data_IF_206222483271
#
_entry.id   IF_206222483271
#
_cell.length_a   1.000
_cell.length_b   1.000
_cell.length_c   1.000
_cell.angle_alpha   90.00
_cell.angle_beta   90.00
_cell.angle_gamma   90.00
#
_symmetry.space_group_name_H-M   'P 1'
#
loop_
_entity.id
_entity.type
_entity.pdbx_description
1 polymer ?
#
# COMPACT_ATOMS: atom_id res chain seq x y z
N UNK A 1 -22.80 8.03 -36.63
CA UNK A 1 -21.92 9.15 -36.07
C UNK A 1 -22.36 10.38 -35.27
N UNK A 2 -22.95 10.38 -34.45
CA UNK A 2 -23.63 11.40 -33.48
C UNK A 2 -23.47 11.41 -32.41
N UNK A 3 -22.55 10.57 -31.48
CA UNK A 3 -22.91 10.65 -30.35
C UNK A 3 -21.47 10.93 -29.15
N UNK A 4 -20.18 11.50 -29.80
CA UNK A 4 -19.17 11.65 -29.11
C UNK A 4 -19.39 13.48 -28.92
N UNK A 5 -20.31 14.49 -28.91
CA UNK A 5 -20.38 16.05 -28.65
C UNK A 5 -20.52 16.21 -27.74
N UNK A 6 -20.86 15.66 -25.99
CA UNK A 6 -20.72 15.55 -24.60
C UNK A 6 -19.74 15.15 -24.02
N UNK A 7 -18.20 15.38 -23.88
CA UNK A 7 -17.73 15.46 -23.37
C UNK A 7 -17.29 16.51 -23.09
N UNK A 8 -17.89 17.77 -22.75
CA UNK A 8 -17.67 18.81 -22.37
C UNK A 8 -17.92 19.54 -21.35
N UNK A 9 -16.97 18.64 -20.15
CA UNK A 9 -16.97 18.50 -18.96
C UNK A 9 -15.43 18.22 -17.86
N UNK A 10 -15.09 18.80 -18.84
CA UNK A 10 -13.44 18.50 -19.01
C UNK A 10 -12.75 19.83 -17.66
N UNK A 11 -12.97 18.73 -16.41
CA UNK A 11 -12.25 19.61 -15.47
C UNK A 11 -11.09 19.81 -15.46
N UNK A 12 -10.58 21.09 -15.68
CA UNK A 12 -9.33 21.36 -15.77
C UNK A 12 -8.53 21.39 -14.97
N UNK A 13 -7.49 20.25 -14.86
CA UNK A 13 -6.85 19.89 -13.51
C UNK A 13 -5.66 21.02 -13.47
N UNK A 14 -5.27 21.09 -12.24
CA UNK A 14 -4.32 21.89 -11.68
C UNK A 14 -2.75 21.32 -12.28
N UNK A 15 -2.03 22.18 -13.27
CA UNK A 15 -0.85 21.78 -13.45
C UNK A 15 0.22 21.99 -12.45
N UNK A 16 0.19 23.21 -11.01
CA UNK A 16 0.84 23.11 -10.14
C UNK A 16 1.17 21.59 -8.94
N UNK A 17 2.04 21.22 -9.01
CA UNK A 17 2.42 20.10 -7.93
C UNK A 17 2.38 20.58 -6.66
N UNK A 18 1.34 20.67 -6.08
CA UNK A 18 0.53 21.22 -4.48
C UNK A 18 0.10 19.94 -4.06
N UNK A 19 0.88 19.56 -3.28
CA UNK A 19 0.72 18.52 -2.09
C UNK A 19 -0.26 19.13 -0.82
N UNK A 20 -1.55 19.36 -1.18
CA UNK A 20 -2.25 20.09 -0.07
C UNK A 20 -2.25 19.53 1.17
N UNK A 21 -2.37 20.38 2.42
CA UNK A 21 -2.30 19.53 3.68
C UNK A 21 -3.43 18.84 4.02
N UNK A 22 -4.08 18.54 3.35
CA UNK A 22 -5.82 17.96 3.80
C UNK A 22 -5.99 16.14 3.46
N UNK A 23 -4.38 16.47 2.09
CA UNK A 23 -4.83 14.68 1.78
C UNK A 23 -3.17 14.43 2.16
N UNK A 24 -2.51 14.39 3.50
CA UNK A 24 -1.90 14.15 4.32
C UNK A 24 -1.77 12.64 4.73
N UNK A 25 -2.50 12.36 4.93
CA UNK A 25 -2.83 11.12 5.21
C UNK A 25 -3.19 10.31 4.04
N UNK A 26 -3.27 10.00 3.34
CA UNK A 26 -3.04 9.58 1.94
C UNK A 26 -1.85 9.42 1.49
N UNK A 27 -1.13 11.20 1.53
CA UNK A 27 0.26 10.87 0.87
C UNK A 27 1.20 10.22 1.90
N UNK A 28 1.00 10.24 3.43
CA UNK A 28 1.61 9.62 4.40
C UNK A 28 1.87 7.35 4.28
N UNK A 29 0.56 7.54 3.81
CA UNK A 29 0.01 6.24 3.52
C UNK A 29 0.81 5.41 2.33
N UNK A 30 0.63 5.99 0.99
CA UNK A 30 0.99 5.61 0.20
C UNK A 30 2.60 5.50 0.45
N UNK A 31 3.35 6.47 1.31
CA UNK A 31 5.28 6.58 1.21
C UNK A 31 4.97 5.14 2.14
N UNK A 32 4.71 4.82 3.21
CA UNK A 32 4.82 3.84 3.64
C UNK A 32 4.65 2.48 3.26
N UNK A 33 3.35 2.67 2.38
CA UNK A 33 2.72 1.39 1.40
C UNK A 33 4.25 1.17 0.16
N UNK A 34 4.55 1.68 -0.40
CA UNK A 34 5.80 2.47 -1.14
C UNK A 34 6.64 1.72 -0.44
N UNK A 35 6.94 2.00 0.63
CA UNK A 35 8.66 1.30 1.78
C UNK A 35 8.33 0.00 1.85
N UNK A 36 7.26 -0.66 2.45
CA UNK A 36 6.53 -2.01 2.91
C UNK A 36 6.77 -2.93 1.32
N UNK A 37 6.18 -2.47 0.19
CA UNK A 37 6.50 -3.24 -1.07
C UNK A 37 8.05 -3.64 -1.24
N UNK A 38 8.70 -2.15 -0.91
CA UNK A 38 10.39 -2.60 -1.33
C UNK A 38 10.53 -3.45 -0.22
N UNK A 39 10.62 -3.83 0.84
CA UNK A 39 10.88 -4.94 2.17
C UNK A 39 10.65 -5.88 1.49
N UNK A 40 9.35 -6.21 0.77
CA UNK A 40 8.66 -7.54 0.04
C UNK A 40 9.70 -8.19 -0.76
N UNK A 41 9.44 -7.01 -2.07
CA UNK A 41 9.57 -7.30 -3.38
C UNK A 41 11.00 -7.35 -3.61
N UNK A 42 12.11 -6.93 -2.76
CA UNK A 42 13.61 -7.26 -2.42
C UNK A 42 13.90 -7.98 -1.67
N UNK A 43 13.81 -7.99 -0.30
CA UNK A 43 14.22 -8.96 0.73
C UNK A 43 13.63 -10.22 0.86
N UNK A 44 12.11 -10.72 0.63
CA UNK A 44 11.76 -11.94 0.41
C UNK A 44 12.28 -12.75 -0.49
N UNK A 45 12.50 -12.15 -1.61
CA UNK A 45 13.13 -12.89 -2.96
C UNK A 45 14.54 -13.29 -2.17
N UNK A 46 15.74 -12.59 -1.74
CA UNK A 46 16.79 -12.45 -1.44
C UNK A 46 17.10 -13.60 -0.15
N UNK A 47 15.61 -13.74 0.40
CA UNK A 47 15.68 -14.21 1.72
C UNK A 47 15.67 -16.21 1.22
N UNK A 48 14.67 -16.60 0.32
CA UNK A 48 14.87 -17.76 -0.13
C UNK A 48 15.65 -17.68 -0.88
N UNK A 49 16.48 -17.29 -1.61
CA UNK A 49 17.80 -17.38 -2.34
C UNK A 49 19.03 -17.64 -1.16
N UNK A 50 19.34 -17.07 -0.70
CA UNK A 50 20.39 -17.16 0.13
C UNK A 50 20.04 -17.82 1.47
N UNK A 51 19.12 -18.01 2.40
CA UNK A 51 18.82 -18.65 3.27
C UNK A 51 18.55 -19.90 2.95
N UNK A 52 17.50 -20.35 2.47
CA UNK A 52 17.31 -21.57 1.65
C UNK A 52 17.86 -21.87 0.90
N UNK A 53 18.52 -21.20 0.24
CA UNK A 53 19.41 -21.90 -1.68
C UNK A 53 18.05 -21.75 -2.36
N UNK A 54 16.99 -21.51 -2.44
CA UNK A 54 16.58 -21.84 -3.60
C UNK A 54 16.52 -21.15 -4.93
N UNK A 55 16.55 -22.50 -5.93
CA UNK A 55 16.94 -21.42 -7.38
C UNK A 55 16.28 -20.33 -7.41
N UNK A 56 17.23 -19.07 -8.08
CA UNK A 56 16.48 -18.01 -8.74
C UNK A 56 15.37 -17.81 -9.87
N UNK A 57 15.21 -19.05 -10.66
CA UNK A 57 14.14 -19.29 -11.40
C UNK A 57 12.89 -19.66 -10.73
N UNK A 58 13.09 -20.27 -9.54
CA UNK A 58 11.97 -20.85 -9.13
C UNK A 58 11.48 -19.25 -8.80
N UNK A 59 12.24 -18.20 -7.74
CA UNK A 59 11.51 -17.46 -7.23
C UNK A 59 10.87 -16.75 -8.53
N UNK A 60 11.50 -16.61 -9.52
CA UNK A 60 10.68 -15.61 -10.65
C UNK A 60 9.21 -16.35 -11.03
N UNK A 61 9.25 -17.62 -10.78
CA UNK A 61 8.26 -18.68 -11.05
C UNK A 61 7.29 -18.15 -9.87
N UNK A 62 7.52 -18.11 -9.23
CA UNK A 62 6.93 -17.49 -7.86
C UNK A 62 6.28 -16.05 -8.09
N UNK A 63 7.28 -15.44 -8.83
CA UNK A 63 6.60 -13.65 -9.18
C UNK A 63 5.56 -13.90 -10.38
N UNK A 64 5.84 -14.61 -11.15
CA UNK A 64 4.45 -15.37 -12.15
C UNK A 64 3.23 -15.56 -11.09
N UNK A 65 3.49 -16.62 -10.84
CA UNK A 65 2.12 -17.35 -9.81
C UNK A 65 1.68 -16.08 -9.15
N UNK A 66 1.96 -15.01 -8.47
CA UNK A 66 1.29 -14.19 -7.59
C UNK A 66 1.06 -13.16 -8.54
N UNK A 67 1.57 -12.98 -9.87
CA UNK A 67 1.10 -11.95 -10.75
C UNK A 67 -0.18 -12.86 -11.33
N UNK A 68 -0.58 -13.75 -11.79
CA UNK A 68 -1.63 -14.84 -11.88
C UNK A 68 -2.83 -14.44 -10.98
N UNK A 69 -2.32 -14.68 -9.85
CA UNK A 69 -2.88 -14.68 -8.61
C UNK A 69 -3.99 -13.70 -8.33
N UNK A 70 -3.08 -12.69 -8.35
CA UNK A 70 -3.27 -10.89 -7.99
C UNK A 70 -4.61 -10.48 -9.85
N UNK A 71 -4.25 -10.71 -10.63
CA UNK A 71 -4.24 -10.66 -12.01
C UNK A 71 -6.36 -11.56 -11.72
N UNK A 72 -6.70 -12.59 -11.12
CA UNK A 72 -7.63 -13.32 -10.53
C UNK A 72 -8.69 -12.54 -9.38
N UNK A 73 -7.49 -12.36 -8.36
CA UNK A 73 -8.44 -11.66 -7.66
C UNK A 73 -8.55 -10.52 -7.41
N UNK A 74 -7.84 -9.37 -8.26
CA UNK A 74 -7.87 -7.97 -7.86
C UNK A 74 -9.66 -7.80 -8.03
N UNK A 75 -10.39 -8.42 -9.13
CA UNK A 75 -11.69 -7.68 -8.95
C UNK A 75 -12.79 -8.14 -7.40
N UNK A 76 -12.28 -9.57 -7.29
CA UNK A 76 -12.83 -10.08 -6.09
C UNK A 76 -12.15 -8.82 -4.63
N UNK A 77 -11.58 -8.71 -4.58
CA UNK A 77 -10.33 -7.86 -3.84
C UNK A 77 -11.33 -6.17 -3.83
N UNK A 78 -11.47 -5.58 -5.07
CA UNK A 78 -12.48 -4.25 -5.36
C UNK A 78 -14.03 -4.61 -5.09
N UNK A 79 -14.44 -5.43 -4.74
CA UNK A 79 -15.95 -6.15 -4.26
C UNK A 79 -16.11 -5.96 -2.52
N UNK A 80 -14.55 -6.63 -2.39
CA UNK A 80 -14.62 -6.78 -0.75
C UNK A 80 -14.34 -5.29 -0.45
N UNK A 81 -13.45 -4.59 -0.79
CA UNK A 81 -13.25 -3.09 -0.70
C UNK A 81 -15.06 -2.36 -0.41
N UNK A 82 -15.18 -2.63 -1.83
CA UNK A 82 -16.53 -1.96 -1.33
C UNK A 82 -17.67 -2.16 -0.56
N UNK A 83 -17.43 -3.37 0.02
CA UNK A 83 -18.56 -4.06 1.05
C UNK A 83 -18.24 -3.79 2.25
N UNK A 84 -16.81 -3.47 2.57
CA UNK A 84 -16.59 -3.27 4.19
C UNK A 84 -15.86 -2.36 4.24
N UNK A 85 -15.67 -1.79 3.21
CA UNK A 85 -14.92 -0.16 3.19
C UNK A 85 -13.62 -0.15 3.72
N UNK A 86 -13.46 1.01 3.17
CA UNK A 86 -11.79 1.50 2.50
C UNK A 86 -11.15 1.10 4.40
N UNK A 87 -11.70 1.54 5.23
CA UNK A 87 -10.72 1.37 7.02
C UNK A 87 -10.48 -0.08 6.74
N UNK A 88 -11.66 -0.96 7.02
CA UNK A 88 -11.92 -2.34 7.35
C UNK A 88 -11.00 -3.01 6.50
N UNK A 89 -10.70 -2.22 5.02
CA UNK A 89 -9.76 -3.62 4.60
C UNK A 89 -8.32 -2.74 4.66
N UNK A 90 -8.02 -1.81 4.39
CA UNK A 90 -6.63 -1.00 5.08
C UNK A 90 -6.09 -1.82 6.84
N UNK A 91 -6.97 -2.17 7.47
CA UNK A 91 -7.24 -2.40 8.64
C UNK A 91 -6.70 -3.96 8.57
N UNK A 92 -7.35 -4.77 7.67
CA UNK A 92 -6.68 -6.39 7.43
C UNK A 92 -5.98 -6.38 6.75
N UNK A 93 -5.55 -5.64 5.41
CA UNK A 93 -4.43 -5.67 5.05
C UNK A 93 -2.85 -5.33 5.95
N UNK A 94 -3.12 -4.42 6.98
CA UNK A 94 -1.92 -4.16 7.44
C UNK A 94 -2.06 -5.18 8.66
N UNK A 95 -3.00 -5.83 9.60
CA UNK A 95 -2.78 -7.02 10.13
C UNK A 95 -2.32 -7.86 10.22
N UNK A 96 -2.61 -8.42 8.54
CA UNK A 96 -2.00 -9.51 8.10
C UNK A 96 -0.29 -9.08 7.55
N UNK A 97 -0.04 -8.25 7.38
CA UNK A 97 1.27 -7.73 6.47
C UNK A 97 2.03 -7.87 7.97
N UNK A 98 1.80 -7.27 9.15
CA UNK A 98 2.20 -7.83 10.39
C UNK A 98 2.64 -8.72 11.13
N UNK A 99 1.67 -9.36 10.21
CA UNK A 99 1.98 -11.36 11.03
C UNK A 99 2.93 -11.63 9.72
N UNK A 100 2.49 -11.84 8.42
CA UNK A 100 3.68 -12.11 7.55
C UNK A 100 4.97 -11.63 7.41
N UNK A 101 4.89 -10.43 7.70
CA UNK A 101 6.56 -9.53 8.03
C UNK A 101 7.50 -10.58 9.29
N UNK A 102 6.64 -10.50 10.71
CA UNK A 102 7.23 -11.02 11.65
C UNK A 102 7.45 -12.55 11.35
N UNK A 103 6.61 -13.52 10.63
CA UNK A 103 6.48 -14.46 10.07
C UNK A 103 7.57 -14.62 9.66
N UNK A 104 7.91 -13.91 8.96
CA UNK A 104 9.59 -13.75 7.59
C UNK A 104 10.55 -13.47 8.52
N UNK A 105 10.84 -12.80 9.66
CA UNK A 105 11.70 -12.52 11.00
C UNK A 105 12.31 -13.92 11.08
N UNK A 106 11.43 -14.40 11.40
CA UNK A 106 11.53 -16.02 11.70
C UNK A 106 11.26 -17.47 11.54
N UNK A 107 11.19 -17.20 10.19
CA UNK A 107 11.05 -18.11 9.12
C UNK A 107 11.96 -19.52 9.12
N UNK A 108 12.11 -20.36 9.11
CA UNK A 108 13.12 -21.64 9.03
C UNK A 108 12.87 -22.72 7.93
N UNK A 109 11.30 -23.09 7.91
CA UNK A 109 10.83 -23.73 6.25
C UNK A 109 10.77 -22.81 5.07
N UNK A 110 11.72 -23.83 4.36
CA UNK A 110 11.01 -23.29 2.78
C UNK A 110 9.71 -23.23 2.77
N UNK A 111 9.47 -23.81 2.94
CA UNK A 111 7.36 -23.82 2.34
C UNK A 111 6.70 -23.42 3.30
N UNK A 112 6.42 -22.57 4.19
CA UNK A 112 6.62 -21.34 5.13
C UNK A 112 7.03 -20.27 4.22
N UNK A 113 8.22 -19.66 3.99
CA UNK A 113 8.37 -18.91 3.01
C UNK A 113 7.62 -18.61 2.33
N UNK A 114 7.45 -19.52 1.27
CA UNK A 114 6.93 -19.60 -0.04
C UNK A 114 5.77 -19.57 0.17
N UNK A 115 4.50 -19.64 1.37
CA UNK A 115 3.23 -19.33 1.65
C UNK A 115 3.61 -18.24 2.12
N UNK A 116 4.17 -17.62 3.00
CA UNK A 116 4.13 -16.20 3.02
C UNK A 116 4.53 -15.12 1.92
N UNK A 117 5.16 -15.82 1.02
CA UNK A 117 5.37 -14.97 -0.30
C UNK A 117 4.02 -14.92 -1.22
N UNK A 118 2.89 -15.46 -1.00
CA UNK A 118 1.48 -15.83 -1.85
C UNK A 118 0.84 -15.05 -0.99
N UNK A 119 1.05 -14.96 0.30
CA UNK A 119 -0.07 -14.55 1.14
C UNK A 119 0.24 -12.78 1.31
N UNK A 120 1.41 -12.37 1.26
CA UNK A 120 1.89 -11.32 1.22
C UNK A 120 1.31 -9.88 0.07
N UNK A 121 1.36 -10.44 -0.98
CA UNK A 121 1.14 -10.03 -2.62
C UNK A 121 -0.85 -9.98 -2.34
N UNK A 122 -1.36 -11.38 -1.48
CA UNK A 122 -2.78 -11.31 -1.21
C UNK A 122 -2.92 -9.77 -0.16
N UNK A 123 -2.58 -10.08 0.64
CA UNK A 123 -2.60 -8.60 1.23
C UNK A 123 -2.44 -7.13 0.69
N UNK A 124 -1.16 -7.20 -0.17
CA UNK A 124 -0.69 -6.10 -0.79
C UNK A 124 -1.65 -5.81 -1.94
N UNK A 125 -2.77 -6.11 -2.17
CA UNK A 125 -3.63 -6.59 -3.39
C UNK A 125 -4.86 -5.02 -2.52
N UNK A 126 -4.63 -5.41 -1.42
CA UNK A 126 -5.61 -4.53 -0.55
C UNK A 126 -5.67 -3.29 -0.28
N UNK A 127 -4.12 -3.02 -0.86
CA UNK A 127 -3.28 -0.97 -0.78
C UNK A 127 -4.27 -0.51 -2.09
N UNK A 128 -5.04 -1.12 -2.92
CA UNK A 128 -5.79 -0.21 -3.75
C UNK A 128 -7.00 0.97 -2.97
N UNK A 129 -7.35 0.34 -1.60
CA UNK A 129 -8.09 0.70 -0.55
C UNK A 129 -7.52 2.21 -0.46
N UNK A 130 -6.08 2.33 -0.50
CA UNK A 130 -5.96 3.64 -0.40
C UNK A 130 -6.43 4.94 -1.70
N UNK A 131 -6.18 4.25 -2.68
CA UNK A 131 -6.54 4.89 -4.02
C UNK A 131 -8.10 5.10 -4.02
N UNK A 132 -9.00 4.37 -3.62
CA UNK A 132 -10.51 4.51 -3.65
C UNK A 132 -10.35 5.31 -2.17
N UNK A 133 -9.96 5.59 -1.19
CA UNK A 133 -10.02 6.42 -0.48
C UNK A 133 -10.22 8.01 -0.88
N UNK A 134 -8.39 7.98 -1.75
CA UNK A 134 -8.25 9.01 -2.21
C UNK A 134 -9.26 9.34 -3.27
N UNK A 135 -9.90 8.94 -4.08
CA UNK A 135 -11.08 9.01 -4.93
C UNK A 135 -12.38 9.66 -4.07
N UNK A 136 -12.49 9.31 -2.96
CA UNK A 136 -13.23 9.93 -2.49
C UNK A 136 -13.61 11.01 -1.52
N UNK A 137 -12.42 11.51 -1.53
CA UNK A 137 -12.12 12.38 -0.46
C UNK A 137 -11.58 13.83 -1.65
N UNK A 138 -11.17 13.54 -2.61
CA UNK A 138 -10.37 14.53 -3.11
C UNK A 138 -11.43 15.15 -4.30
N UNK A 139 -11.03 16.67 -4.07
CA UNK A 139 -11.56 17.40 -5.42
C UNK A 139 -11.11 16.77 -6.87
N UNK A 140 -11.82 17.05 -7.75
CA UNK A 140 -11.72 16.57 -8.99
C UNK A 140 -10.57 17.05 -9.76
N UNK A 141 -10.35 18.59 -9.45
CA UNK A 141 -9.29 19.45 -9.89
C UNK A 141 -7.72 18.73 -9.20
N UNK A 142 -7.77 18.23 -7.86
CA UNK A 142 -6.76 17.93 -7.81
C UNK A 142 -6.00 16.68 -7.78
N UNK A 143 -6.68 15.90 -8.35
CA UNK A 143 -6.63 14.03 -8.52
C UNK A 143 -5.15 13.68 -9.69
N UNK A 144 -5.77 14.71 -10.78
CA UNK A 144 -4.32 14.22 -11.16
C UNK A 144 -3.06 15.09 -10.42
N UNK A 145 -2.80 16.32 -10.14
CA UNK A 145 -1.26 16.45 -9.50
C UNK A 145 -1.06 15.70 -8.58
N UNK A 146 -2.23 15.11 -7.32
CA UNK A 146 -1.59 14.96 -5.96
C UNK A 146 -1.38 13.08 -6.32
N UNK A 147 -2.27 12.66 -7.20
CA UNK A 147 -1.36 11.50 -7.59
C UNK A 147 -0.06 11.38 -8.68
N UNK A 148 0.39 12.41 -9.40
CA UNK A 148 1.43 12.23 -9.95
C UNK A 148 2.22 12.80 -8.54
N UNK A 149 1.94 13.47 -7.89
CA UNK A 149 3.01 13.05 -6.51
C UNK A 149 3.13 11.86 -5.90
N UNK A 150 2.29 11.05 -5.14
CA UNK A 150 2.10 10.45 -4.90
C UNK A 150 3.13 9.12 -5.71
N UNK A 151 2.97 9.21 -7.01
CA UNK A 151 3.65 8.47 -7.72
C UNK A 151 5.19 8.46 -7.20
N UNK A 152 5.72 9.78 -7.75
CA UNK A 152 7.21 10.32 -7.17
C UNK A 152 7.47 9.95 -5.86
N UNK A 153 6.82 9.90 -4.95
CA UNK A 153 7.03 9.71 -3.74
C UNK A 153 6.98 7.89 -3.44
N UNK A 154 6.12 7.38 -4.63
CA UNK A 154 6.73 5.66 -4.20
C UNK A 154 7.84 5.41 -4.64
N UNK A 155 8.13 6.14 -5.95
CA UNK A 155 9.47 5.61 -6.29
C UNK A 155 10.75 5.95 -5.75
N UNK A 156 10.45 7.68 -5.04
CA UNK A 156 11.86 7.87 -4.33
C UNK A 156 11.97 5.99 -2.65
N UNK A 157 10.92 6.06 -2.25
CA UNK A 157 10.39 5.24 -1.06
C UNK A 157 11.36 3.75 -1.90
N UNK A 158 10.74 3.75 -3.12
CA UNK A 158 11.66 2.24 -3.84
C UNK A 158 12.98 2.38 -3.87
N UNK A 159 13.58 3.53 -4.22
CA UNK A 159 15.08 3.37 -4.46
C UNK A 159 15.61 3.62 -3.49
N UNK A 160 15.44 4.22 -2.07
CA UNK A 160 15.90 4.72 -0.73
C UNK A 160 16.48 3.66 -0.40
N UNK A 161 14.63 2.96 0.40
CA UNK A 161 14.49 2.03 0.97
C UNK A 161 15.63 0.90 1.08
N UNK A 162 16.01 -0.16 -0.49
CA UNK A 162 16.18 -1.04 -0.16
C UNK A 162 17.62 -0.29 -0.51
N UNK A 163 18.38 0.45 -0.68
CA UNK A 163 19.62 0.93 -0.27
C UNK A 163 19.75 0.97 1.54
N UNK A 164 19.26 1.30 2.04
CA UNK A 164 19.62 1.65 3.18
C UNK A 164 18.97 0.23 4.09
N UNK A 165 18.01 -0.33 3.57
CA UNK A 165 18.08 -1.56 4.36
C UNK A 165 19.03 -2.46 3.88
N UNK A 166 19.49 -2.76 2.73
CA UNK A 166 20.55 -3.25 2.38
C UNK A 166 21.87 -3.34 3.05
N UNK A 167 21.94 -2.17 3.82
CA UNK A 167 23.26 -2.27 4.80
C UNK A 167 22.86 -3.36 6.20
N UNK A 168 21.59 -2.90 6.80
CA UNK A 168 20.85 -3.58 7.64
C UNK A 168 20.53 -5.02 7.45
N UNK A 169 20.87 -5.70 5.89
CA UNK A 169 20.38 -7.08 5.75
C UNK A 169 21.76 -7.92 6.07
N UNK A 170 22.86 -7.29 5.29
CA UNK A 170 23.59 -8.02 5.76
C UNK A 170 24.28 -7.92 7.08
N UNK A 171 24.06 -7.28 8.05
CA UNK A 171 24.31 -7.41 9.57
C UNK A 171 22.89 -8.58 10.42
N UNK A 172 21.57 -8.34 9.77
CA UNK A 172 20.83 -9.17 10.74
C UNK A 172 19.70 -9.39 9.77
N UNK A 173 19.16 -9.98 8.89
CA UNK A 173 18.15 -10.67 7.64
C UNK A 173 16.38 -10.57 8.31
N UNK A 174 16.70 -10.35 9.75
CA UNK A 174 15.32 -10.60 10.37
C UNK A 174 14.96 -9.09 10.79
N UNK A 175 15.93 -8.48 11.25
CA UNK A 175 15.96 -7.07 11.55
C UNK A 175 14.94 -6.14 10.26
N UNK A 176 15.18 -6.57 9.06
CA UNK A 176 14.90 -5.86 8.12
C UNK A 176 13.11 -6.25 8.09
N UNK A 177 12.66 -6.99 8.24
CA UNK A 177 11.44 -8.10 8.37
C UNK A 177 10.79 -6.99 9.52
N UNK A 178 11.46 -7.06 10.43
CA UNK A 178 11.07 -6.19 12.18
C UNK A 178 10.48 -5.11 11.89
N UNK A 179 11.36 -3.98 10.66
CA UNK A 179 11.20 -3.04 10.15
C UNK A 179 10.25 -2.79 9.38
N UNK A 180 9.72 -3.95 8.53
CA UNK A 180 8.66 -3.94 7.64
C UNK A 180 7.66 -4.02 8.44
N UNK A 181 7.34 -4.80 9.68
CA UNK A 181 6.26 -5.02 10.74
C UNK A 181 6.17 -3.79 11.17
N UNK A 182 7.15 -2.86 11.88
CA UNK A 182 6.77 -0.98 12.37
C UNK A 182 6.53 -0.37 11.37
N UNK A 183 6.70 -0.51 10.36
CA UNK A 183 6.39 0.34 9.09
C UNK A 183 4.65 -0.22 8.63
N UNK A 184 4.12 -1.43 9.03
CA UNK A 184 2.47 -1.55 8.97
C UNK A 184 2.00 -1.49 9.99
N UNK A 185 2.90 -1.43 11.42
CA UNK A 185 1.71 -1.09 12.12
C UNK A 185 1.71 0.59 12.36
N UNK A 186 2.61 1.13 11.98
CA UNK A 186 2.28 2.68 11.60
C UNK A 186 1.26 2.91 10.74
N UNK A 187 1.00 2.53 9.55
CA UNK A 187 0.07 2.28 8.53
C UNK A 187 -1.07 1.85 9.36
N UNK A 188 -1.52 0.69 10.09
CA UNK A 188 -2.34 0.17 10.63
C UNK A 188 -3.00 1.41 11.73
N UNK A 189 -2.04 2.16 12.51
CA UNK A 189 -2.37 3.29 13.48
C UNK A 189 -3.25 4.53 12.70
N UNK A 190 -2.33 4.73 11.30
CA UNK A 190 -2.89 6.03 10.36
C UNK A 190 -4.49 5.50 9.83
N UNK A 191 -4.17 4.73 9.57
CA UNK A 191 -5.20 3.41 8.75
C UNK A 191 -6.81 4.15 9.68
N UNK A 192 -6.38 4.13 10.89
CA UNK A 192 -7.39 4.02 12.21
C UNK A 192 -8.07 5.70 11.67
N UNK A 193 -7.40 6.74 11.11
CA UNK A 193 -7.40 7.75 11.18
C UNK A 193 -8.34 8.54 9.98
N UNK A 194 -8.78 7.17 9.26
CA UNK A 194 -9.81 7.51 8.05
C UNK A 194 -11.09 7.16 8.55
N UNK A 195 -12.28 7.91 8.45
CA UNK A 195 -13.34 7.97 8.56
C UNK A 195 -14.17 6.83 8.09
N UNK A 196 -15.01 5.89 8.31
CA UNK A 196 -15.64 4.74 8.14
C UNK A 196 -16.53 5.17 6.34
N UNK A 197 -16.76 6.61 6.03
CA UNK A 197 -17.78 7.21 5.31
C UNK A 197 -16.83 8.54 4.72
N UNK A 198 -15.45 7.81 4.39
CA UNK A 198 -14.89 9.24 4.07
C UNK A 198 -15.72 9.96 2.80
N UNK A 199 -15.41 11.17 2.40
CA UNK A 199 -16.29 12.46 1.84
C UNK A 199 -15.65 13.48 1.67
N UNK A 200 -15.56 14.79 0.64
CA UNK A 200 -15.02 15.83 0.71
C UNK A 200 -15.48 16.26 1.87
N UNK A 201 -14.91 17.34 2.44
CA UNK A 201 -15.26 17.47 3.37
C UNK A 201 -14.70 16.72 4.88
N UNK A 202 -14.77 15.62 4.96
CA UNK A 202 -14.81 14.62 6.00
C UNK A 202 -13.77 13.71 5.80
N UNK A 203 -12.15 14.42 4.93
CA UNK A 203 -11.12 13.63 5.26
C UNK A 203 -10.63 12.34 6.26
N UNK A 204 -10.50 13.38 7.34
CA UNK A 204 -10.14 12.47 8.78
C UNK A 204 -10.56 12.44 9.73
N UNK A 205 -11.08 11.24 10.71
CA UNK A 205 -11.74 11.77 12.07
C UNK A 205 -11.16 12.86 12.61
N UNK A 206 -10.11 13.57 13.00
CA UNK A 206 -10.02 14.07 13.56
C UNK A 206 -10.53 15.88 13.32
N UNK A 207 -10.85 15.75 12.14
CA UNK A 207 -12.01 17.21 11.75
C UNK A 207 -13.52 16.99 12.05
N UNK A 208 -13.48 15.91 12.45
CA UNK A 208 -15.32 15.71 13.30
C UNK A 208 -14.95 15.81 14.74
N UNK A 209 -13.78 15.92 15.35
CA UNK A 209 -14.06 15.90 16.65
C UNK A 209 -14.02 17.48 17.02
N UNK A 210 -13.55 18.33 15.80
CA UNK A 210 -13.56 19.72 16.09
C UNK A 210 -14.76 20.41 16.32
N UNK A 211 -15.37 20.02 15.10
CA UNK A 211 -16.92 20.33 14.48
C UNK A 211 -17.53 20.16 16.10
N UNK A 212 -17.64 18.70 16.48
CA UNK A 212 -18.40 18.88 17.87
C UNK A 212 -18.36 19.27 18.73
N UNK A 213 -17.11 20.34 19.02
CA UNK A 213 -16.66 20.73 20.58
C UNK A 213 -17.17 22.21 19.98
N UNK A 214 -17.51 22.88 19.37
CA UNK A 214 -18.02 24.49 18.71
C UNK A 214 -19.88 24.64 18.79
N UNK A 215 -20.41 23.33 19.29
CA UNK A 215 -22.05 23.17 19.47
C UNK A 215 -22.51 23.12 20.88
#
# INVERSE_FOLDING_TARGET
FTALSNFEDDVVQKKELLMRKRYWIYSLLTFLAGGRRQIFVVFAGFLLVEKFNFPFENVVMLTRVNAALTFWLAPKIGRLISFIGERRALTLEYVGLIIVFVSYAFVESIAVAIALYLLDHLFFGMAIAIKTYFQKIADPVDIAATSSISFTINHIAAVVLPALLGIVWVINHSAVFLIGAGIAACSLLLSQLIPNDPRPSLETRLLNTSTTLQQ
#
